data_IF_299710098399
#
_entry.id   IF_299710098399
#
_cell.length_a   1.000
_cell.length_b   1.000
_cell.length_c   1.000
_cell.angle_alpha   90.00
_cell.angle_beta   90.00
_cell.angle_gamma   90.00
#
_symmetry.space_group_name_H-M   'P 1'
#
loop_
_entity.id
_entity.type
_entity.pdbx_description
1 polymer ?
#
# COMPACT_ATOMS: atom_id res chain seq x y z
N UNK A 1 32.24 -3.34 11.40
CA UNK A 1 31.86 -2.68 10.17
C UNK A 1 32.25 -1.58 10.35
N UNK A 2 32.97 -1.23 9.60
CA UNK A 2 33.64 0.01 9.26
C UNK A 2 32.34 1.19 8.73
N UNK A 3 31.96 2.09 9.78
CA UNK A 3 30.77 2.55 9.46
C UNK A 3 31.44 4.16 8.46
N UNK A 4 30.90 4.01 7.22
CA UNK A 4 31.29 5.41 6.58
C UNK A 4 30.51 5.90 6.22
N UNK A 5 30.26 7.38 6.28
CA UNK A 5 29.19 8.34 5.61
C UNK A 5 29.92 8.41 4.61
N UNK A 6 29.04 8.36 3.54
CA UNK A 6 29.25 8.85 1.76
C UNK A 6 28.21 10.09 1.70
N UNK A 7 28.65 11.35 2.15
CA UNK A 7 28.04 12.26 1.97
C UNK A 7 26.94 12.85 0.49
N UNK A 8 27.92 12.92 -0.36
CA UNK A 8 26.95 12.61 -1.69
C UNK A 8 25.99 11.91 -1.89
N UNK A 9 26.45 10.60 -0.96
CA UNK A 9 25.16 9.59 -1.40
C UNK A 9 24.37 9.47 -0.69
N UNK A 10 24.58 9.99 0.61
CA UNK A 10 23.54 10.03 1.58
C UNK A 10 22.42 11.52 0.98
N UNK A 11 22.95 12.30 0.38
CA UNK A 11 22.04 13.39 -0.14
C UNK A 11 21.02 12.50 -1.17
N UNK A 12 21.64 11.79 -1.87
CA UNK A 12 21.14 11.05 -3.41
C UNK A 12 20.16 10.25 -3.07
N UNK A 13 20.11 9.39 -1.52
CA UNK A 13 19.23 8.61 -1.01
C UNK A 13 18.33 9.13 -0.41
N UNK A 14 18.31 10.12 0.77
CA UNK A 14 17.26 11.01 1.28
C UNK A 14 16.78 11.79 -0.18
N UNK A 15 16.81 12.57 -0.89
CA UNK A 15 15.92 12.94 -1.67
C UNK A 15 15.44 12.03 -3.05
N UNK A 16 16.21 10.56 -2.74
CA UNK A 16 15.39 9.57 -3.50
C UNK A 16 14.11 8.89 -3.15
N UNK A 17 14.59 9.06 -1.31
CA UNK A 17 13.32 8.32 -0.62
C UNK A 17 12.26 9.48 -0.51
N UNK A 18 12.65 10.87 -0.56
CA UNK A 18 11.16 11.54 -0.93
C UNK A 18 10.93 11.89 -1.89
N UNK A 19 11.06 11.35 -2.86
CA UNK A 19 10.63 11.31 -4.47
C UNK A 19 10.16 10.16 -4.13
N UNK A 20 10.74 8.63 -4.36
CA UNK A 20 9.80 7.93 -4.45
C UNK A 20 8.73 7.50 -2.97
N UNK A 21 8.52 8.43 -1.95
CA UNK A 21 7.18 8.07 -1.26
C UNK A 21 6.38 8.74 -1.66
N UNK A 22 6.62 9.86 -2.66
CA UNK A 22 5.54 10.47 -2.93
C UNK A 22 5.26 10.06 -4.44
N UNK A 23 5.94 9.12 -5.19
CA UNK A 23 5.57 8.16 -6.37
C UNK A 23 4.88 7.16 -5.64
N UNK A 24 5.27 6.09 -4.85
CA UNK A 24 4.80 5.18 -4.01
C UNK A 24 3.20 5.76 -3.91
N UNK A 25 2.88 6.79 -2.93
CA UNK A 25 1.42 7.60 -2.64
C UNK A 25 0.58 7.68 -3.59
N UNK A 26 1.50 8.39 -4.75
CA UNK A 26 0.57 8.17 -5.67
C UNK A 26 0.27 7.21 -7.07
N UNK A 27 1.16 6.11 -7.08
CA UNK A 27 0.96 5.00 -8.23
C UNK A 27 0.21 4.07 -6.71
N UNK A 28 0.27 3.91 -5.51
CA UNK A 28 -1.26 3.04 -4.68
C UNK A 28 -2.22 3.44 -5.53
N UNK A 29 -2.85 4.63 -5.05
CA UNK A 29 -3.99 5.57 -5.38
C UNK A 29 -4.49 5.60 -6.94
N UNK A 30 -3.20 5.78 -7.84
CA UNK A 30 -3.27 5.21 -9.22
C UNK A 30 -4.09 3.54 -9.30
N UNK A 31 -3.65 2.25 -7.98
CA UNK A 31 -3.81 1.10 -8.31
C UNK A 31 -5.13 0.94 -8.27
N UNK A 32 -5.91 1.48 -6.93
CA UNK A 32 -7.30 1.68 -6.90
C UNK A 32 -8.30 2.32 -7.67
N UNK A 33 -7.64 3.47 -8.42
CA UNK A 33 -8.53 4.14 -9.76
C UNK A 33 -8.65 3.48 -11.19
N UNK A 34 -7.62 2.27 -11.26
CA UNK A 34 -7.64 1.55 -12.60
C UNK A 34 -8.43 0.48 -12.05
N UNK A 35 -8.94 0.08 -11.19
CA UNK A 35 -9.30 -1.10 -10.87
C UNK A 35 -11.23 -0.58 -10.73
N UNK A 36 -11.06 0.70 -10.17
CA UNK A 36 -12.81 1.06 -10.26
C UNK A 36 -12.99 1.79 -11.23
N UNK A 37 -12.46 2.10 -12.39
CA UNK A 37 -12.87 2.43 -13.90
C UNK A 37 -12.52 1.01 -14.90
N UNK A 38 -11.98 -0.05 -14.40
CA UNK A 38 -12.31 -1.44 -14.58
C UNK A 38 -13.25 -1.81 -15.09
N UNK A 39 -14.56 -1.48 -13.16
CA UNK A 39 -15.41 -1.83 -13.20
C UNK A 39 -16.16 -0.90 -13.45
N UNK A 40 -15.92 -0.27 -14.23
CA UNK A 40 -16.70 0.53 -15.25
C UNK A 40 -17.78 1.63 -13.80
N UNK A 41 -16.89 2.12 -12.72
CA UNK A 41 -17.48 3.11 -11.41
C UNK A 41 -16.21 4.73 -12.34
N UNK A 42 -17.22 5.83 -11.57
CA UNK A 42 -16.52 7.09 -12.06
C UNK A 42 -15.51 7.21 -11.14
N UNK A 43 -14.22 7.81 -10.96
CA UNK A 43 -13.54 7.52 -9.88
C UNK A 43 -12.36 8.97 -10.05
N UNK A 44 -12.01 9.20 -9.41
CA UNK A 44 -11.10 10.67 -9.43
C UNK A 44 -10.06 10.32 -8.47
N UNK A 45 -9.20 10.79 -8.57
CA UNK A 45 -8.01 10.80 -7.60
C UNK A 45 -7.96 12.42 -6.93
N UNK A 46 -8.10 11.75 -5.56
CA UNK A 46 -7.46 13.36 -4.66
C UNK A 46 -6.50 12.76 -4.10
N UNK A 47 -5.83 13.98 -3.67
CA UNK A 47 -4.99 13.85 -1.77
C UNK A 47 -5.27 13.29 -0.96
N UNK A 48 -4.25 12.07 -1.01
CA UNK A 48 -4.62 10.85 0.12
C UNK A 48 -5.42 9.83 -0.15
N UNK A 49 -6.20 9.89 -0.97
CA UNK A 49 -7.41 9.28 -1.35
C UNK A 49 -7.94 9.15 -3.03
N UNK A 50 -8.66 7.57 -2.78
CA UNK A 50 -9.48 8.12 -4.32
C UNK A 50 -10.88 7.86 -3.82
N UNK A 51 -12.08 8.61 -4.63
CA UNK A 51 -13.18 8.94 -4.69
C UNK A 51 -13.52 8.33 -5.90
N UNK A 52 -14.34 7.40 -5.76
CA UNK A 52 -15.21 6.61 -6.59
C UNK A 52 -16.82 6.78 -6.39
N UNK A 53 -17.91 6.19 -7.65
CA UNK A 53 -19.04 6.51 -7.01
C UNK A 53 -19.56 4.94 -7.43
N UNK A 54 -19.65 4.30 -6.64
CA UNK A 54 -19.90 2.67 -6.37
C UNK A 54 -21.53 2.41 -7.17
N UNK A 55 -21.52 2.35 -7.90
CA UNK A 55 -23.07 2.42 -8.38
C UNK A 55 -23.68 0.96 -8.14
N UNK A 56 -23.04 -0.29 -7.88
CA UNK A 56 -23.24 -1.68 -7.01
C UNK A 56 -23.81 -0.97 -5.56
N UNK A 57 -23.09 -0.68 -5.26
CA UNK A 57 -22.84 -0.30 -3.53
C UNK A 57 -24.48 0.81 -3.93
N UNK A 58 -24.81 1.69 -4.30
CA UNK A 58 -25.83 2.76 -4.58
C UNK A 58 -27.35 1.81 -4.97
N UNK A 59 -27.11 0.98 -5.48
CA UNK A 59 -28.56 -0.20 -5.93
C UNK A 59 -28.42 -0.63 -5.41
N UNK A 60 -27.30 -1.78 -3.95
CA UNK A 60 -27.67 -2.26 -3.04
C UNK A 60 -28.23 -1.55 -2.04
N UNK A 61 -28.04 -0.19 -1.72
CA UNK A 61 -28.62 0.41 -1.13
C UNK A 61 -30.20 0.84 -1.04
N UNK A 62 -30.17 1.43 -2.41
CA UNK A 62 -31.19 1.97 -2.77
C UNK A 62 -32.60 0.44 -2.48
N UNK A 63 -32.01 -0.46 -3.03
CA UNK A 63 -32.85 -2.07 -2.51
C UNK A 63 -32.96 -1.90 -1.22
N UNK A 64 -31.82 -1.87 -0.45
CA UNK A 64 -32.21 -2.19 0.98
C UNK A 64 -33.37 -1.32 1.71
N UNK A 65 -32.95 -0.06 1.57
CA UNK A 65 -34.15 1.17 2.05
C UNK A 65 -35.69 0.72 1.42
N UNK A 66 -36.12 0.56 0.29
CA UNK A 66 -36.90 0.36 -0.21
C UNK A 66 -37.97 -1.39 0.34
N UNK A 67 -36.82 -1.94 0.75
CA UNK A 67 -37.63 -2.97 1.21
C UNK A 67 -37.31 -3.75 2.35
N UNK A 68 -36.83 -2.69 2.96
CA UNK A 68 -36.50 -2.71 4.87
C UNK A 68 -37.42 -3.45 5.76
N UNK A 69 -38.92 -3.43 5.55
CA UNK A 69 -39.83 -3.93 6.57
C UNK A 69 -39.95 -5.28 5.71
N UNK A 70 -39.88 -5.86 4.79
CA UNK A 70 -39.60 -7.11 4.20
C UNK A 70 -38.81 -7.61 4.88
N UNK A 71 -37.52 -6.80 4.94
CA UNK A 71 -35.90 -7.68 5.53
C UNK A 71 -35.87 -7.87 6.65
N UNK A 72 -36.59 -6.76 7.75
CA UNK A 72 -37.00 -7.23 8.83
C UNK A 72 -37.56 -8.33 9.52
N UNK A 73 -38.71 -8.23 8.45
CA UNK A 73 -40.03 -9.69 9.08
C UNK A 73 -39.39 -10.69 8.77
N UNK A 74 -38.28 -10.75 7.09
CA UNK A 74 -38.02 -12.51 6.28
C UNK A 74 -39.01 -12.36 5.88
N UNK A 75 -40.36 -12.13 5.67
CA UNK A 75 -41.12 -12.69 5.09
C UNK A 75 -41.06 -13.42 3.51
N UNK A 76 -40.57 -12.25 2.58
CA UNK A 76 -40.59 -12.66 0.89
C UNK A 76 -38.70 -13.42 0.66
N UNK A 77 -39.02 -14.38 0.65
CA UNK A 77 -37.62 -15.20 0.10
C UNK A 77 -36.91 -14.88 -1.05
N UNK A 78 -37.95 -14.06 -1.99
CA UNK A 78 -37.03 -13.86 -3.33
C UNK A 78 -36.49 -12.49 -3.20
N UNK A 79 -36.84 -11.46 -2.37
CA UNK A 79 -36.61 -10.26 -1.89
C UNK A 79 -34.89 -10.28 -1.03
N UNK A 80 -35.49 -11.66 0.00
CA UNK A 80 -34.28 -12.10 0.74
C UNK A 80 -33.14 -12.48 -0.27
N UNK A 81 -33.46 -13.43 -1.15
CA UNK A 81 -31.87 -13.84 -2.15
C UNK A 81 -31.83 -13.08 -3.05
N UNK A 82 -32.94 -11.63 -3.92
CA UNK A 82 -32.24 -10.71 -4.15
C UNK A 82 -30.93 -9.42 -3.31
N UNK A 83 -31.16 -9.35 -2.48
CA UNK A 83 -30.82 -8.76 -1.17
C UNK A 83 -29.63 -9.25 -1.43
N UNK A 84 -29.18 -10.56 -0.99
CA UNK A 84 -28.01 -10.85 -0.91
C UNK A 84 -27.00 -11.23 -1.74
N UNK A 85 -27.73 -11.23 -3.30
CA UNK A 85 -26.86 -11.06 -4.82
C UNK A 85 -26.41 -9.30 -4.69
N UNK A 86 -27.12 -8.49 -4.46
CA UNK A 86 -26.49 -7.31 -4.58
C UNK A 86 -25.50 -6.68 -3.22
N UNK A 87 -25.60 -7.36 -1.94
CA UNK A 87 -24.84 -7.22 -1.11
C UNK A 87 -23.55 -7.35 -1.57
N UNK A 88 -23.45 -9.12 -2.21
CA UNK A 88 -21.97 -9.80 -2.37
C UNK A 88 -21.18 -9.04 -3.93
N UNK A 89 -22.26 -8.68 -4.64
CA UNK A 89 -22.05 -8.04 -5.84
C UNK A 89 -21.24 -6.50 -5.19
N UNK A 90 -21.97 -5.80 -4.51
CA UNK A 90 -21.37 -4.56 -3.67
C UNK A 90 -19.94 -4.49 -3.02
N UNK A 91 -20.49 -5.56 -2.53
CA UNK A 91 -18.69 -6.10 -1.79
C UNK A 91 -17.67 -6.50 -2.15
N UNK A 92 -17.79 -7.39 -2.97
CA UNK A 92 -17.19 -7.64 -4.20
C UNK A 92 -16.61 -6.81 -4.66
N UNK A 93 -17.00 -5.88 -5.58
CA UNK A 93 -16.54 -4.44 -6.34
C UNK A 93 -15.65 -3.95 -5.52
N UNK A 94 -16.01 -3.59 -3.91
CA UNK A 94 -15.86 -2.51 -3.32
C UNK A 94 -14.10 -2.59 -3.02
N UNK A 95 -13.98 -4.73 -2.58
CA UNK A 95 -12.99 -5.27 -1.81
C UNK A 95 -11.43 -5.37 -3.01
N UNK A 96 -12.37 -5.59 -4.30
CA UNK A 96 -11.23 -5.50 -5.70
C UNK A 96 -10.81 -3.88 -6.19
N UNK A 97 -11.37 -3.01 -5.47
CA UNK A 97 -10.93 -2.20 -5.90
C UNK A 97 -10.30 -1.51 -3.97
N UNK A 98 -10.32 -2.28 -3.67
CA UNK A 98 -9.52 -1.68 -2.39
C UNK A 98 -7.96 -2.47 -2.37
N UNK A 99 -8.56 -3.71 -3.54
CA UNK A 99 -6.57 -4.86 -3.94
C UNK A 99 -5.90 -3.57 -4.30
N UNK A 100 -6.46 -2.85 -5.30
CA UNK A 100 -5.77 -2.25 -6.04
C UNK A 100 -4.73 -1.68 -5.91
N UNK A 101 -4.59 -0.91 -4.84
CA UNK A 101 -3.40 -0.09 -4.01
C UNK A 101 -2.42 -1.34 -4.03
N UNK A 102 -2.87 -2.34 -2.99
CA UNK A 102 -1.87 -2.99 -2.37
C UNK A 102 -1.05 -3.76 -3.20
N UNK A 103 -2.01 -4.29 -4.02
CA UNK A 103 -1.04 -5.16 -5.43
C UNK A 103 -0.30 -4.05 -6.17
N UNK A 104 -0.72 -3.36 -6.00
CA UNK A 104 0.43 -2.00 -7.57
C UNK A 104 1.51 -1.86 -6.47
N UNK A 105 1.58 -2.03 -5.29
CA UNK A 105 2.91 -1.20 -4.32
C UNK A 105 3.86 -2.86 -4.66
N UNK A 106 3.01 -3.85 -3.98
CA UNK A 106 3.71 -5.34 -4.36
C UNK A 106 4.38 -5.34 -5.25
N UNK A 107 3.09 -5.33 -6.85
CA UNK A 107 3.91 -5.31 -7.87
C UNK A 107 5.22 -4.68 -8.07
N UNK A 108 5.20 -3.57 -8.15
CA UNK A 108 6.08 -2.43 -8.34
C UNK A 108 7.37 -2.89 -6.98
N UNK A 109 7.15 -2.94 -5.72
CA UNK A 109 8.09 -3.86 -4.77
C UNK A 109 8.74 -4.82 -5.29
N UNK A 110 8.51 -6.13 -5.50
CA UNK A 110 8.93 -7.18 -6.70
C UNK A 110 9.43 -6.87 -7.67
N UNK A 111 9.22 -6.19 -8.54
CA UNK A 111 9.35 -5.69 -9.89
C UNK A 111 11.08 -4.98 -9.68
N UNK A 112 11.01 -4.06 -8.47
CA UNK A 112 12.21 -3.45 -8.20
C UNK A 112 13.24 -4.61 -7.76
N UNK A 113 12.83 -5.70 -7.01
CA UNK A 113 13.65 -6.31 -6.16
C UNK A 113 14.45 -8.07 -7.52
N UNK A 114 13.29 -7.90 -8.64
CA UNK A 114 13.88 -9.01 -9.54
C UNK A 114 14.90 -8.21 -10.01
N UNK A 115 14.49 -7.00 -10.39
CA UNK A 115 15.46 -6.43 -11.69
C UNK A 115 16.92 -6.23 -10.82
N UNK A 116 17.00 -6.10 -9.63
CA UNK A 116 18.20 -5.83 -9.05
C UNK A 116 19.06 -7.48 -8.49
N UNK A 117 17.69 -8.15 -8.20
CA UNK A 117 18.24 -9.81 -8.24
C UNK A 117 19.24 -10.27 -9.38
N UNK A 118 18.38 -10.16 -10.86
CA UNK A 118 19.28 -10.34 -12.08
C UNK A 118 20.38 -9.40 -12.34
N UNK A 119 19.86 -8.36 -12.19
CA UNK A 119 21.76 -7.15 -12.18
C UNK A 119 22.66 -7.79 -10.74
N UNK A 120 22.09 -8.37 -9.73
CA UNK A 120 23.33 -8.72 -8.80
C UNK A 120 25.25 -8.81 -9.23
N UNK A 121 25.29 -10.10 -10.61
CA UNK A 121 26.48 -10.19 -10.58
C UNK A 121 27.43 -8.81 -11.41
N UNK A 122 26.59 -7.96 -11.26
CA UNK A 122 26.98 -6.67 -12.56
C UNK A 122 27.26 -5.62 -11.20
N UNK A 123 27.05 -6.00 -9.50
CA UNK A 123 27.22 -4.92 -8.87
C UNK A 123 28.55 -5.12 -8.52
N UNK A 124 28.86 -3.91 -8.34
CA UNK A 124 30.51 -3.61 -8.22
C UNK A 124 30.66 -3.51 -6.70
N UNK A 125 31.41 -2.50 -6.34
CA UNK A 125 31.67 -2.01 -4.93
C UNK A 125 30.81 -0.60 -5.37
N UNK A 126 30.54 -0.26 -5.70
CA UNK A 126 29.25 0.94 -5.55
C UNK A 126 28.07 0.75 -6.84
N UNK A 127 26.87 0.51 -6.21
CA UNK A 127 25.75 1.21 -7.11
C UNK A 127 25.62 1.59 -8.40
N UNK A 128 24.70 1.69 -9.09
CA UNK A 128 25.11 2.77 -10.40
C UNK A 128 23.49 3.81 -9.87
N UNK A 129 23.42 4.74 -10.60
CA UNK A 129 22.03 5.49 -10.14
C UNK A 129 20.77 4.52 -10.33
N UNK A 130 20.79 3.97 -12.04
CA UNK A 130 19.74 2.78 -12.40
C UNK A 130 19.82 1.53 -11.22
N UNK A 131 20.92 1.34 -10.36
CA UNK A 131 20.19 0.02 -9.69
C UNK A 131 20.20 0.71 -8.30
N UNK A 132 20.01 2.34 -7.96
CA UNK A 132 19.20 2.87 -6.86
C UNK A 132 18.41 3.29 -6.82
N UNK A 133 17.95 3.13 -8.61
CA UNK A 133 16.06 3.35 -9.16
C UNK A 133 15.86 1.93 -8.63
N UNK A 134 15.95 0.93 -9.10
CA UNK A 134 15.42 -0.58 -8.43
C UNK A 134 15.43 -0.72 -6.69
N UNK A 135 16.65 -0.31 -5.74
CA UNK A 135 16.19 -0.53 -4.46
C UNK A 135 15.05 0.37 -4.24
N UNK A 136 15.11 1.92 -4.83
CA UNK A 136 14.26 2.31 -4.13
C UNK A 136 12.59 1.74 -4.64
N UNK A 137 12.51 1.27 -5.83
CA UNK A 137 10.93 0.38 -6.21
C UNK A 137 10.96 -0.26 -5.17
N UNK A 138 11.92 -1.68 -4.84
CA UNK A 138 12.31 -2.60 -4.12
C UNK A 138 11.46 -2.14 -2.58
N UNK A 139 11.66 -0.87 -2.51
CA UNK A 139 11.75 -0.70 -0.77
C UNK A 139 10.02 0.22 -0.79
N UNK A 140 9.08 0.09 -1.85
CA UNK A 140 7.37 -0.05 -1.81
C UNK A 140 7.16 -0.74 -0.98
N UNK A 141 7.98 -2.51 -0.68
CA UNK A 141 7.43 -3.39 0.29
C UNK A 141 7.30 -2.75 1.68
N UNK A 142 7.90 -1.33 2.14
CA UNK A 142 8.10 -0.95 3.23
C UNK A 142 6.85 -0.28 3.80
N UNK A 143 5.86 -0.68 2.92
CA UNK A 143 4.13 0.28 3.32
C UNK A 143 3.55 -1.07 3.79
N UNK A 144 4.02 -2.18 3.43
CA UNK A 144 3.49 -3.74 4.25
C UNK A 144 4.04 -3.69 5.88
N UNK A 145 5.44 -3.41 5.71
CA UNK A 145 5.73 -3.25 6.91
C UNK A 145 5.42 -2.05 8.18
N UNK A 146 4.88 -0.82 7.68
CA UNK A 146 4.82 0.27 8.21
C UNK A 146 3.10 -0.24 8.93
N UNK A 147 1.58 -0.31 7.94
CA UNK A 147 1.16 -0.83 8.01
C UNK A 147 1.07 -1.57 9.14
N UNK A 148 1.69 -2.95 9.32
CA UNK A 148 1.77 -4.28 10.65
C UNK A 148 2.29 -3.14 11.66
N UNK A 149 3.09 -2.69 11.16
CA UNK A 149 3.76 -1.91 13.00
C UNK A 149 2.78 -0.57 13.73
N UNK A 150 2.11 0.32 12.27
CA UNK A 150 0.80 0.88 13.15
C UNK A 150 -0.02 -0.11 13.78
N UNK A 151 -0.45 -0.95 13.09
CA UNK A 151 -1.42 -1.94 13.86
C UNK A 151 -1.09 -2.69 15.15
N UNK A 152 0.27 -2.94 15.25
CA UNK A 152 0.64 -3.23 16.46
C UNK A 152 0.90 -2.15 17.37
N UNK A 153 0.93 -0.89 16.93
CA UNK A 153 0.83 0.34 18.03
C UNK A 153 -0.43 0.72 18.42
N UNK A 154 -1.30 0.59 17.50
CA UNK A 154 -2.75 0.78 17.87
C UNK A 154 -3.26 -0.74 18.75
N UNK A 155 -3.07 -1.33 18.91
CA UNK A 155 -3.28 -2.79 19.34
C UNK A 155 -2.63 -2.84 20.84
N UNK A 156 -1.65 -2.55 21.06
CA UNK A 156 -0.61 -2.15 22.25
C UNK A 156 -1.11 -1.10 23.06
N UNK A 157 -1.78 0.55 22.36
CA UNK A 157 -2.05 1.42 23.28
C UNK A 157 -3.40 1.17 23.20
N UNK A 158 -4.16 1.18 22.28
CA UNK A 158 -5.57 1.26 22.51
C UNK A 158 -6.32 -0.20 22.31
N UNK A 159 -5.55 -1.66 22.53
CA UNK A 159 -6.13 -2.48 23.09
C UNK A 159 -6.79 -3.25 21.62
N UNK A 160 -6.68 -2.60 20.73
CA UNK A 160 -7.84 -2.24 19.32
C UNK A 160 -7.15 -2.45 18.12
N UNK A 161 -7.18 -3.11 17.29
CA UNK A 161 -6.33 -2.86 15.65
C UNK A 161 -6.83 -1.88 14.97
N UNK A 162 -6.35 -1.27 14.75
CA UNK A 162 -6.92 -0.47 13.51
C UNK A 162 -7.74 -0.75 11.94
N UNK A 163 -8.99 -0.20 11.66
CA UNK A 163 -9.74 -0.47 10.58
C UNK A 163 -9.59 0.06 9.37
N UNK A 164 -9.11 0.94 9.74
CA UNK A 164 -8.86 2.04 8.54
C UNK A 164 -7.86 1.51 7.30
N UNK A 165 -6.94 0.59 7.84
CA UNK A 165 -5.98 0.03 5.87
C UNK A 165 -6.75 -0.95 5.48
N UNK A 166 -5.83 -1.07 4.19
CA UNK A 166 -7.07 -1.47 2.84
C UNK A 166 -6.34 -3.20 2.88
N UNK A 167 -5.46 -3.70 3.83
CA UNK A 167 -5.25 -4.59 4.10
C UNK A 167 -6.19 -5.26 5.59
N UNK A 168 -6.56 -4.72 6.07
CA UNK A 168 -7.71 -4.91 7.29
C UNK A 168 -9.02 -4.96 7.13
N UNK A 169 -9.09 -4.38 5.56
CA UNK A 169 -10.99 -4.57 4.76
C UNK A 169 -11.04 -5.61 4.10
N UNK A 170 -9.41 -5.75 3.46
CA UNK A 170 -9.43 -7.44 2.64
C UNK A 170 -9.72 -8.25 3.68
N UNK A 171 -8.89 -8.72 5.09
CA UNK A 171 -9.34 -9.63 6.00
C UNK A 171 -10.45 -9.83 6.90
N UNK A 172 -11.00 -8.73 6.68
CA UNK A 172 -12.75 -9.17 7.13
C UNK A 172 -13.17 -9.19 5.93
N UNK A 173 -13.66 -9.06 4.93
CA UNK A 173 -14.02 -9.57 3.34
C UNK A 173 -13.75 -11.06 3.41
N UNK A 174 -12.63 -11.52 3.57
CA UNK A 174 -12.32 -13.09 3.76
C UNK A 174 -12.46 -14.15 4.73
N UNK A 175 -12.92 -12.95 5.81
CA UNK A 175 -13.47 -13.66 7.56
C UNK A 175 -12.22 -14.28 8.04
N UNK A 176 -11.04 -13.64 7.66
CA UNK A 176 -9.29 -13.84 8.11
C UNK A 176 -9.23 -12.82 9.36
N UNK A 177 -8.49 -13.05 10.42
CA UNK A 177 -8.15 -12.30 11.62
C UNK A 177 -7.29 -10.88 11.12
N UNK A 178 -8.16 -9.90 11.72
CA UNK A 178 -7.72 -8.64 11.22
C UNK A 178 -6.07 -8.53 11.05
N UNK A 179 -5.29 -9.03 11.70
CA UNK A 179 -4.04 -8.54 11.87
C UNK A 179 -3.56 -9.94 10.59
N UNK A 180 -3.91 -10.80 10.23
CA UNK A 180 -2.92 -12.10 9.65
C UNK A 180 -2.78 -11.54 8.34
N UNK A 181 -3.52 -10.60 7.75
CA UNK A 181 -2.71 -10.17 6.00
C UNK A 181 -1.85 -9.31 6.10
N UNK A 182 -1.67 -8.63 7.22
CA UNK A 182 -0.20 -7.29 7.36
C UNK A 182 0.62 -8.39 8.12
N UNK A 183 0.48 -9.70 8.77
CA UNK A 183 1.30 -9.97 9.35
C UNK A 183 2.57 -11.00 8.30
N UNK A 184 1.59 -11.67 7.58
CA UNK A 184 2.51 -11.84 6.40
C UNK A 184 2.78 -11.20 5.20
N UNK A 185 2.12 -10.57 4.73
CA UNK A 185 2.74 -9.50 4.13
C UNK A 185 3.85 -8.64 4.74
N UNK A 186 4.02 -8.53 5.82
CA UNK A 186 5.11 -7.79 6.57
C UNK A 186 6.31 -8.24 6.92
N UNK A 187 5.58 -9.76 7.03
CA UNK A 187 6.69 -10.46 7.09
C UNK A 187 7.83 -11.33 5.83
N UNK A 188 6.96 -11.18 4.37
CA UNK A 188 7.32 -11.16 3.20
C UNK A 188 8.03 -10.24 3.09
N UNK A 189 7.62 -8.62 3.28
CA UNK A 189 8.34 -7.81 2.95
C UNK A 189 9.64 -7.17 3.50
N UNK A 190 9.62 -7.34 5.18
CA UNK A 190 11.23 -7.71 6.31
C UNK A 190 12.27 -8.80 5.14
N UNK A 191 11.91 -10.11 4.80
CA UNK A 191 12.61 -11.08 4.43
C UNK A 191 13.44 -10.33 3.02
N UNK A 192 12.41 -9.41 2.57
CA UNK A 192 12.64 -9.21 1.17
C UNK A 192 13.84 -7.72 1.02
N UNK A 193 13.43 -7.18 1.53
CA UNK A 193 13.94 -5.75 1.99
C UNK A 193 15.13 -6.26 3.14
N UNK A 194 15.45 -7.16 3.81
CA UNK A 194 16.93 -7.71 4.46
C UNK A 194 18.11 -8.19 3.22
N UNK A 195 17.23 -8.92 2.31
CA UNK A 195 18.08 -9.26 1.27
C UNK A 195 18.45 -8.01 0.52
N UNK A 196 17.88 -7.17 0.01
CA UNK A 196 18.26 -5.95 -0.54
C UNK A 196 19.54 -5.46 0.41
N UNK A 197 19.26 -4.94 1.89
CA UNK A 197 20.04 -4.07 2.44
C UNK A 197 21.26 -5.07 2.72
N UNK A 198 20.93 -6.33 3.17
CA UNK A 198 22.62 -7.01 3.28
C UNK A 198 23.20 -7.85 2.20
N UNK A 199 22.23 -8.15 1.54
CA UNK A 199 23.26 -8.91 0.28
C UNK A 199 23.55 -8.35 -0.63
N UNK A 200 22.36 -7.58 -1.28
CA UNK A 200 22.47 -6.85 -2.64
C UNK A 200 23.20 -5.31 -2.76
N UNK A 201 22.96 -4.38 -1.91
CA UNK A 201 23.70 -3.45 -1.17
C UNK A 201 25.22 -3.97 -1.10
N UNK A 202 26.39 -3.15 -1.90
CA UNK A 202 27.29 -3.18 -0.85
C UNK A 202 27.89 -2.46 0.41
N UNK A 203 28.75 -3.85 0.88
CA UNK A 203 28.84 -3.17 2.52
C UNK A 203 29.26 -1.85 2.69
N UNK A 204 30.49 -0.80 2.12
CA UNK A 204 30.21 0.32 2.34
C UNK A 204 29.85 1.36 2.13
N UNK A 205 28.31 0.87 1.31
CA UNK A 205 27.31 2.23 1.19
C UNK A 205 26.18 1.57 2.00
N UNK A 206 25.89 0.35 2.95
CA UNK A 206 24.58 -0.08 3.86
C UNK A 206 24.92 1.16 4.92
N UNK A 207 25.71 1.57 5.56
CA UNK A 207 25.38 2.65 6.84
C UNK A 207 24.93 3.80 5.89
N UNK A 208 25.15 4.67 4.96
CA UNK A 208 25.07 5.56 4.36
C UNK A 208 23.71 5.64 3.90
N UNK A 209 23.30 4.27 3.08
CA UNK A 209 21.97 4.06 2.96
C UNK A 209 20.72 3.76 4.00
N UNK A 210 21.02 3.52 4.72
CA UNK A 210 20.16 2.91 6.28
C UNK A 210 19.67 4.84 6.62
N UNK A 211 20.58 5.28 7.06
CA UNK A 211 20.86 6.64 7.24
C UNK A 211 19.91 7.31 6.53
N UNK A 212 20.56 7.72 5.19
CA UNK A 212 19.37 8.46 4.79
C UNK A 212 18.29 7.92 4.22
N UNK A 213 17.97 6.59 3.91
CA UNK A 213 16.49 6.21 4.30
C UNK A 213 15.57 6.48 5.31
N UNK A 214 16.45 6.39 6.70
CA UNK A 214 15.66 6.99 7.82
C UNK A 214 15.23 8.23 7.63
N UNK A 215 16.49 9.36 7.53
CA UNK A 215 16.14 10.75 7.68
C UNK A 215 15.02 11.02 6.12
N UNK A 216 15.00 10.58 4.94
CA UNK A 216 14.29 10.63 4.00
C UNK A 216 12.80 9.89 3.78
N UNK A 217 12.44 9.29 4.97
CA UNK A 217 10.83 8.67 5.21
C UNK A 217 10.52 9.60 6.18
N UNK A 218 11.17 9.86 7.55
CA UNK A 218 10.73 10.92 8.18
C UNK A 218 10.35 12.49 7.30
N UNK A 219 11.45 12.79 6.70
CA UNK A 219 11.20 14.23 5.99
C UNK A 219 9.34 14.08 5.25
N UNK A 220 9.87 13.19 4.12
CA UNK A 220 9.35 12.88 2.91
C UNK A 220 7.93 12.59 3.16
N UNK A 221 7.44 12.24 4.07
CA UNK A 221 6.13 11.24 4.40
C UNK A 221 5.31 12.74 5.02
N UNK A 222 5.97 13.23 5.92
CA UNK A 222 5.11 14.89 6.78
C UNK A 222 5.22 15.62 5.27
N UNK A 223 6.38 16.10 4.33
CA UNK A 223 6.22 16.42 2.96
C UNK A 223 5.73 16.60 2.06
N UNK A 224 4.75 14.84 1.77
CA UNK A 224 3.59 14.81 0.86
C UNK A 224 2.28 15.23 1.54
N UNK A 225 2.08 15.09 2.88
CA UNK A 225 0.96 14.66 3.66
C UNK A 225 0.57 16.14 4.04
N UNK A 226 1.24 17.30 4.21
CA UNK A 226 0.94 18.81 4.72
C UNK A 226 1.26 19.78 3.71
N UNK A 227 2.34 19.56 2.86
CA UNK A 227 2.53 20.19 1.30
C UNK A 227 2.24 20.18 0.23
N UNK A 228 2.94 19.44 -0.37
CA UNK A 228 3.05 18.56 -1.78
C UNK A 228 1.90 18.44 -2.09
N UNK A 229 1.33 17.03 -1.31
CA UNK A 229 -0.09 16.29 -1.73
C UNK A 229 -1.26 17.25 -1.86
N UNK A 230 -1.78 17.86 -0.71
CA UNK A 230 -2.93 19.35 -1.17
C UNK A 230 -2.86 20.66 -2.22
N UNK A 231 -1.84 20.65 -2.43
CA UNK A 231 -0.46 21.42 -3.15
C UNK A 231 -1.31 20.99 -4.77
N UNK A 232 -0.91 19.86 -5.05
CA UNK A 232 -0.75 18.78 -6.30
C UNK A 232 -2.13 18.36 -6.78
N UNK A 233 -2.74 17.63 -5.69
CA UNK A 233 -4.00 16.76 -5.97
C UNK A 233 -4.92 17.53 -5.61
N UNK A 234 -5.52 18.42 -5.39
CA UNK A 234 -6.73 19.01 -4.38
C UNK A 234 -8.22 18.33 -4.85
#
# INVERSE_FOLDING_TARGET
MTFTLHFRLFIYVVLGFIVFTIIGAVTHEAGHYIVAKKLGYEAKIRYASMHYENTDYETFRNFHFKNEEVLKSRTDKAVMKKYSILMHKARKSANLVTLGGPVQTIITGTLGFLLLWFNRKKIGNKLTLLQWSFVFMAFFWTRQVANFFIGLYFLVIRGEWTSQGDETNISEYFRLPIWSLNAITATIAIVLLLIVVFKLIPKQQRFTFILGGLTGSIIGFPLWMKLLGPAILP
#
